data_IF_349390484209
#
_entry.id   IF_349390484209
#
_cell.length_a   1.000
_cell.length_b   1.000
_cell.length_c   1.000
_cell.angle_alpha   90.00
_cell.angle_beta   90.00
_cell.angle_gamma   90.00
#
_symmetry.space_group_name_H-M   'P 1'
#
loop_
_entity.id
_entity.type
_entity.pdbx_description
1 polymer ?
#
# COMPACT_ATOMS: atom_id res chain seq x y z
N UNK A 1 17.87 10.31 -4.10
CA UNK A 1 18.61 8.83 -4.05
C UNK A 1 19.77 9.38 -3.96
N UNK A 2 20.69 7.93 -4.38
CA UNK A 2 22.22 7.98 -4.55
C UNK A 2 22.49 8.17 -5.68
N UNK A 3 22.11 9.25 -6.79
CA UNK A 3 22.40 9.64 -7.93
C UNK A 3 22.63 8.34 -8.66
N UNK A 4 23.70 8.49 -9.87
CA UNK A 4 23.91 7.24 -10.49
C UNK A 4 24.34 6.05 -10.26
N UNK A 5 24.79 5.84 -8.62
CA UNK A 5 25.34 5.28 -7.88
C UNK A 5 23.84 4.00 -7.77
N UNK A 6 22.65 4.96 -7.99
CA UNK A 6 21.66 3.91 -7.96
C UNK A 6 21.27 2.95 -8.88
N UNK A 7 21.38 2.91 -10.41
CA UNK A 7 21.32 2.80 -11.65
C UNK A 7 21.00 1.43 -11.32
N UNK A 8 21.85 0.07 -10.47
CA UNK A 8 21.43 -1.07 -10.15
C UNK A 8 20.94 -1.60 -9.01
N UNK A 9 20.11 -0.41 -8.39
CA UNK A 9 19.05 -1.05 -6.55
C UNK A 9 18.05 -1.04 -7.32
N UNK A 10 17.55 -2.41 -6.94
CA UNK A 10 16.17 -2.79 -6.35
C UNK A 10 15.99 -2.90 -5.56
N UNK A 11 14.72 -2.47 -5.05
CA UNK A 11 14.03 -2.96 -3.77
C UNK A 11 12.53 -3.63 -3.89
N UNK A 12 12.20 -4.35 -2.93
CA UNK A 12 11.08 -5.20 -2.63
C UNK A 12 10.35 -4.11 -2.23
N UNK A 13 9.15 -3.98 -2.25
CA UNK A 13 8.24 -3.55 -1.15
C UNK A 13 6.94 -3.81 -1.08
N UNK A 14 5.92 -3.77 -0.31
CA UNK A 14 4.59 -4.72 -0.15
C UNK A 14 3.38 -3.14 -0.95
N UNK A 15 4.23 -2.00 -0.92
CA UNK A 15 3.18 -0.77 -0.73
C UNK A 15 3.82 0.15 -2.65
N UNK A 16 2.39 0.38 -3.55
CA UNK A 16 2.89 1.52 -4.36
C UNK A 16 3.50 2.86 -3.97
N UNK A 17 4.16 3.08 -4.79
CA UNK A 17 4.98 4.80 -4.40
C UNK A 17 4.15 5.92 -5.52
N UNK A 18 4.24 6.59 -4.60
CA UNK A 18 3.34 8.05 -4.97
C UNK A 18 3.47 8.31 -6.74
N UNK A 19 4.48 7.88 -7.52
CA UNK A 19 4.71 8.13 -8.26
C UNK A 19 4.43 7.18 -9.59
N UNK A 20 4.20 5.92 -9.04
CA UNK A 20 3.56 4.70 -10.00
C UNK A 20 2.13 4.73 -10.39
N UNK A 21 2.05 3.93 -11.62
CA UNK A 21 0.15 3.87 -12.19
C UNK A 21 -0.45 3.03 -11.36
N UNK A 22 -1.67 3.58 -10.97
CA UNK A 22 -2.49 2.92 -10.63
C UNK A 22 -3.74 3.62 -10.04
N UNK A 23 -5.29 3.09 -10.01
CA UNK A 23 -6.23 3.48 -9.80
C UNK A 23 -6.31 4.22 -8.32
N UNK A 24 -6.17 2.89 -7.47
CA UNK A 24 -5.75 3.74 -5.78
C UNK A 24 -4.55 4.80 -5.89
N UNK A 25 -3.64 5.22 -6.25
CA UNK A 25 -2.63 5.76 -6.61
C UNK A 25 -3.49 7.10 -6.90
N UNK A 26 -4.47 7.11 -8.22
CA UNK A 26 -4.53 8.22 -8.90
C UNK A 26 -5.28 8.78 -7.46
N UNK A 27 -6.72 7.67 -7.41
CA UNK A 27 -7.33 8.33 -6.11
C UNK A 27 -7.23 8.85 -5.14
N UNK A 28 -5.69 8.16 -4.63
CA UNK A 28 -4.90 9.18 -3.29
C UNK A 28 -4.59 10.43 -3.24
N UNK A 29 -3.76 10.25 -4.44
CA UNK A 29 -3.14 11.79 -5.04
C UNK A 29 -4.30 13.03 -5.35
N UNK A 30 -5.30 12.16 -5.72
CA UNK A 30 -7.10 13.26 -6.24
C UNK A 30 -7.50 14.22 -4.75
N UNK A 31 -7.63 13.21 -3.89
CA UNK A 31 -8.24 13.46 -2.17
C UNK A 31 -6.92 14.26 -1.87
N UNK A 32 -5.72 13.89 -1.85
CA UNK A 32 -4.66 14.73 -1.21
C UNK A 32 -4.38 16.45 -1.40
N UNK A 33 -4.63 16.06 -3.29
CA UNK A 33 -4.10 17.47 -3.59
C UNK A 33 -5.19 18.23 -3.10
N UNK A 34 -7.02 17.42 -3.62
CA UNK A 34 -7.84 18.28 -2.83
C UNK A 34 -8.01 18.97 -1.46
N UNK A 35 -7.30 18.35 -0.64
CA UNK A 35 -7.00 18.75 0.75
C UNK A 35 -5.82 19.36 1.21
N UNK A 36 -4.60 19.31 0.64
CA UNK A 36 -3.76 20.14 0.45
C UNK A 36 -2.72 20.21 -0.76
N UNK A 37 -3.35 21.07 -1.54
CA UNK A 37 -2.81 21.58 -2.78
C UNK A 37 -1.11 21.88 -2.88
N UNK A 38 -0.59 21.75 -4.08
CA UNK A 38 1.11 21.80 -3.61
C UNK A 38 2.15 21.40 -2.80
N UNK A 39 1.15 19.90 -2.36
CA UNK A 39 2.15 19.24 -1.48
C UNK A 39 2.49 18.14 -1.82
N UNK A 40 2.16 17.87 -3.46
CA UNK A 40 2.87 16.89 -4.81
C UNK A 40 4.65 17.66 -5.15
N UNK A 41 4.93 18.91 -4.80
CA UNK A 41 6.20 19.22 -4.82
C UNK A 41 7.49 18.24 -4.20
N UNK A 42 7.17 18.28 -2.87
CA UNK A 42 8.12 17.29 -1.95
C UNK A 42 8.31 15.96 -2.79
N UNK A 43 9.41 15.37 -2.44
CA UNK A 43 9.61 13.69 -2.82
C UNK A 43 8.65 13.38 -1.91
N UNK A 44 7.95 12.33 -2.44
CA UNK A 44 7.21 11.02 -1.13
C UNK A 44 7.39 9.49 -1.41
N UNK A 45 7.56 9.16 -0.79
CA UNK A 45 8.40 7.71 -0.28
C UNK A 45 6.60 6.99 0.15
N UNK A 46 7.08 5.17 -0.16
CA UNK A 46 6.16 4.73 0.30
C UNK A 46 5.30 4.77 1.59
N UNK A 47 5.64 5.25 2.12
CA UNK A 47 5.39 5.66 3.78
C UNK A 47 3.78 6.22 3.79
N UNK A 48 3.67 7.57 2.79
CA UNK A 48 2.39 7.66 2.62
C UNK A 48 1.55 7.18 1.99
N UNK A 49 1.86 6.24 1.15
CA UNK A 49 0.64 4.37 0.33
C UNK A 49 0.51 3.61 1.57
N UNK A 50 1.35 3.50 2.85
CA UNK A 50 1.02 3.37 3.87
C UNK A 50 0.12 3.73 4.70
N UNK A 51 0.04 4.98 4.71
CA UNK A 51 -0.83 5.32 5.66
C UNK A 51 -2.21 5.27 5.24
N UNK A 52 -2.40 5.59 3.87
CA UNK A 52 -3.71 5.36 2.73
C UNK A 52 -3.95 4.01 3.39
N UNK A 53 -3.39 3.16 2.93
CA UNK A 53 -3.76 1.57 2.65
C UNK A 53 -4.10 1.48 4.52
N UNK A 54 -3.35 1.59 5.39
CA UNK A 54 -3.59 1.20 7.05
C UNK A 54 -5.24 2.13 7.45
N UNK A 55 -5.46 3.56 7.13
CA UNK A 55 -6.65 4.08 7.22
C UNK A 55 -7.77 3.44 6.50
N UNK A 56 -7.60 2.67 5.02
CA UNK A 56 -8.69 2.13 4.50
C UNK A 56 -8.99 0.98 5.24
N UNK A 57 -8.33 -0.18 5.84
CA UNK A 57 -8.15 -1.41 6.46
C UNK A 57 -8.56 -0.77 8.27
N UNK A 58 -8.62 0.34 8.24
CA UNK A 58 -9.50 0.73 9.89
C UNK A 58 -10.59 1.30 9.24
N UNK A 59 -11.03 1.89 8.22
CA UNK A 59 -12.38 2.50 7.53
C UNK A 59 -12.87 0.49 7.43
N UNK A 60 -12.35 -0.14 7.05
CA UNK A 60 -13.35 -1.37 6.61
C UNK A 60 -13.39 -2.47 7.84
N UNK A 61 -12.69 -2.08 8.78
CA UNK A 61 -13.34 -2.65 10.08
C UNK A 61 -14.38 -2.19 11.14
N UNK A 62 -14.16 -0.72 10.83
CA UNK A 62 -15.16 0.02 11.87
C UNK A 62 -16.32 -0.29 10.96
N UNK A 63 -16.61 -0.49 9.33
CA UNK A 63 -17.39 -0.13 8.52
C UNK A 63 -18.26 -1.68 9.04
N UNK A 64 -17.54 -2.44 9.65
CA UNK A 64 -17.85 -3.81 9.18
C UNK A 64 -18.29 -4.51 10.79
N UNK A 65 -17.76 -3.77 11.52
CA UNK A 65 -18.27 -3.89 12.82
C UNK A 65 -19.46 -3.49 13.56
N UNK A 66 -20.33 -2.54 12.62
CA UNK A 66 -21.78 -1.72 12.88
C UNK A 66 -21.35 -1.05 14.19
N UNK A 67 -22.76 -0.41 14.07
CA UNK A 67 -22.67 0.33 15.50
C UNK A 67 -22.56 0.23 16.87
N UNK A 68 -22.39 -1.02 17.26
CA UNK A 68 -22.61 -1.59 18.58
C UNK A 68 -20.63 -1.77 18.30
N UNK A 69 -20.03 -0.91 18.35
CA UNK A 69 -18.67 -0.94 18.85
C UNK A 69 -17.89 -1.22 19.76
N UNK A 70 -17.07 -2.02 20.00
CA UNK A 70 -16.20 -2.64 20.97
C UNK A 70 -14.87 -3.50 20.26
N UNK A 71 -14.20 -3.33 20.87
CA UNK A 71 -12.73 -4.01 20.81
C UNK A 71 -12.93 -5.23 20.00
N UNK A 72 -13.84 -6.21 20.70
CA UNK A 72 -13.87 -7.96 20.51
C UNK A 72 -14.84 -7.38 19.15
N UNK A 73 -15.39 -6.35 18.53
CA UNK A 73 -16.59 -7.10 17.53
C UNK A 73 -15.89 -5.78 16.93
N UNK A 74 -14.33 -5.12 16.68
CA UNK A 74 -13.88 -4.65 15.96
C UNK A 74 -12.56 -5.69 15.22
N UNK A 75 -12.04 -6.88 16.42
CA UNK A 75 -10.88 -7.45 15.54
C UNK A 75 -11.78 -8.23 14.66
N UNK A 76 -12.82 -8.67 15.36
CA UNK A 76 -13.27 -9.52 15.16
C UNK A 76 -14.33 -9.70 13.20
N UNK A 77 -14.76 -8.19 13.60
CA UNK A 77 -14.60 -7.67 11.90
C UNK A 77 -13.55 -7.27 10.64
N UNK A 78 -12.45 -7.36 11.50
CA UNK A 78 -11.05 -7.60 10.55
C UNK A 78 -10.72 -8.88 9.76
N UNK A 79 -11.12 -9.75 10.99
CA UNK A 79 -10.73 -11.11 10.64
C UNK A 79 -11.54 -11.50 9.53
N UNK A 80 -12.66 -11.27 9.18
CA UNK A 80 -13.43 -11.65 8.43
C UNK A 80 -13.31 -10.63 6.98
N UNK A 81 -12.37 -9.89 6.71
CA UNK A 81 -11.43 -9.21 6.03
C UNK A 81 -10.92 -9.94 4.61
N UNK A 82 -11.60 -10.43 3.84
CA UNK A 82 -11.05 -11.09 2.48
C UNK A 82 -10.56 -10.50 1.18
N UNK A 83 -10.08 -11.01 0.47
CA UNK A 83 -9.23 -9.83 -0.66
C UNK A 83 -9.62 -8.56 -1.25
N UNK A 84 -9.99 -7.84 -0.01
CA UNK A 84 -9.42 -6.42 0.30
C UNK A 84 -8.75 -5.81 -0.98
N UNK A 85 -9.44 -4.78 -2.31
CA UNK A 85 -8.55 -4.52 -3.32
C UNK A 85 -8.11 -3.18 -2.75
N UNK A 86 -7.26 -2.75 -2.81
CA UNK A 86 -7.03 -1.54 -2.86
C UNK A 86 -6.67 -0.33 -4.11
N UNK A 87 -6.85 -1.36 -5.09
CA UNK A 87 -6.98 -0.64 -6.21
C UNK A 87 -5.27 -0.65 -7.11
N UNK A 88 -4.70 -1.55 -5.92
CA UNK A 88 -3.17 -0.91 -6.39
C UNK A 88 -2.29 -0.56 -5.59
N UNK A 89 -3.03 -0.10 -4.73
CA UNK A 89 -1.95 0.65 -3.53
C UNK A 89 -0.72 -0.76 -3.00
N UNK A 90 -1.70 -1.40 -2.71
CA UNK A 90 -0.57 -3.04 -2.31
C UNK A 90 -1.75 -4.25 -2.96
N UNK A 91 -0.75 -5.21 -2.50
CA UNK A 91 -1.71 -6.52 -3.18
C UNK A 91 -2.83 -6.67 -2.41
N UNK A 92 -3.78 -7.75 -2.45
CA UNK A 92 -5.13 -8.53 -1.99
C UNK A 92 -5.00 -7.96 -0.69
N UNK A 93 -5.66 -7.89 0.64
CA UNK A 93 -5.53 -7.34 2.14
C UNK A 93 -6.13 -9.14 2.56
N UNK A 94 -5.58 -9.59 2.99
CA UNK A 94 -6.28 -11.07 3.84
C UNK A 94 -5.90 -11.14 5.54
N UNK A 95 -7.27 -11.00 6.27
CA UNK A 95 -7.04 -11.38 7.36
C UNK A 95 -7.95 -13.02 7.69
N UNK A 96 -7.53 -13.23 9.43
CA UNK A 96 -7.99 -14.90 9.57
C UNK A 96 -7.94 -14.91 11.24
N UNK A 97 -8.61 -15.19 11.97
CA UNK A 97 -8.69 -15.82 13.32
C UNK A 97 -7.04 -16.67 13.90
N UNK A 98 -6.54 -16.85 12.38
CA UNK A 98 -5.67 -17.38 12.94
C UNK A 98 -4.62 -16.83 12.19
N UNK A 99 -4.88 -16.12 11.55
CA UNK A 99 -3.47 -15.37 10.78
C UNK A 99 -3.93 -13.28 10.58
N UNK A 100 -3.24 -12.99 11.33
CA UNK A 100 -3.06 -11.22 11.23
C UNK A 100 -1.91 -10.58 9.90
N UNK A 101 -1.30 -11.18 9.40
CA UNK A 101 -0.43 -10.69 8.71
C UNK A 101 -1.35 -10.53 7.53
N UNK A 102 -1.71 -9.46 7.25
CA UNK A 102 -2.54 -9.19 6.31
C UNK A 102 -2.21 -8.86 4.84
N UNK A 103 -1.20 -8.76 4.61
CA UNK A 103 -0.23 -8.66 3.65
C UNK A 103 0.55 -9.23 3.21
N UNK A 104 1.28 -10.20 2.10
CA UNK A 104 2.17 -11.03 1.51
C UNK A 104 2.39 -10.52 0.21
N UNK A 105 1.78 -10.05 -0.47
CA UNK A 105 2.43 -9.65 -1.77
C UNK A 105 3.63 -8.46 -2.04
N UNK A 106 4.41 -8.70 -2.45
CA UNK A 106 5.62 -7.36 -2.94
C UNK A 106 5.68 -6.89 -4.45
N UNK A 107 5.89 -6.02 -5.03
CA UNK A 107 6.54 -5.24 -6.07
C UNK A 107 7.87 -4.91 -6.11
N UNK A 108 8.80 -5.67 -7.04
CA UNK A 108 10.35 -5.41 -7.26
C UNK A 108 9.92 -3.88 -8.43
N UNK A 109 10.65 -3.05 -7.63
CA UNK A 109 10.80 -1.37 -8.05
C UNK A 109 12.46 -1.39 -8.19
N UNK A 110 12.61 -0.65 -9.54
CA UNK A 110 14.23 0.00 -9.88
C UNK A 110 13.98 1.32 -9.40
N UNK A 111 15.07 1.49 -9.20
CA UNK A 111 15.76 2.99 -8.89
C UNK A 111 16.10 3.96 -10.59
N UNK A 112 14.96 4.59 -10.61
CA UNK A 112 15.75 6.18 -11.72
C UNK A 112 16.57 6.95 -11.43
N UNK A 113 17.54 7.02 -11.48
CA UNK A 113 18.97 7.79 -11.45
C UNK A 113 18.20 9.39 -11.74
N UNK A 114 17.68 9.78 -12.83
CA UNK A 114 17.04 10.65 -13.61
C UNK A 114 15.89 11.52 -12.66
N UNK A 115 15.24 10.64 -12.47
CA UNK A 115 13.85 10.94 -12.06
C UNK A 115 14.04 11.21 -10.67
N UNK A 116 15.07 10.52 -9.81
CA UNK A 116 15.10 10.33 -8.40
C UNK A 116 13.85 9.05 -8.04
N UNK A 117 13.37 8.30 -8.88
CA UNK A 117 12.39 7.73 -7.89
C UNK A 117 12.68 6.35 -8.02
N UNK A 118 11.57 5.61 -7.53
CA UNK A 118 11.45 4.16 -7.47
C UNK A 118 9.85 3.41 -8.67
N UNK A 119 10.54 3.46 -9.78
CA UNK A 119 9.80 2.67 -10.48
C UNK A 119 9.35 1.24 -10.57
N UNK A 120 8.02 0.81 -10.43
CA UNK A 120 7.89 -0.60 -10.04
C UNK A 120 8.38 -1.70 -11.85
N UNK A 121 9.16 -2.46 -11.58
CA UNK A 121 8.82 -3.12 -12.74
C UNK A 121 8.35 -4.96 -12.69
N UNK A 122 7.57 -5.06 -12.27
CA UNK A 122 6.92 -6.23 -12.14
C UNK A 122 5.41 -5.62 -11.30
N UNK A 123 4.27 -6.97 -11.45
CA UNK A 123 3.16 -6.84 -11.13
C UNK A 123 3.24 -7.25 -9.21
N UNK A 124 2.26 -7.56 -8.49
CA UNK A 124 2.32 -7.75 -7.38
C UNK A 124 2.53 -9.42 -7.33
N UNK A 125 3.21 -9.98 -6.44
CA UNK A 125 4.11 -11.51 -6.29
C UNK A 125 4.09 -11.56 -4.78
N UNK A 126 3.70 -13.34 -5.05
CA UNK A 126 4.10 -13.33 -3.34
C UNK A 126 5.56 -14.13 -3.30
N UNK A 127 5.95 -14.26 -2.24
CA UNK A 127 7.70 -14.51 -2.41
C UNK A 127 7.76 -15.86 -2.64
N UNK A 128 8.78 -16.76 -2.98
CA UNK A 128 8.33 -17.88 -3.55
C UNK A 128 8.39 -18.66 -2.25
N UNK A 129 7.56 -20.17 -2.32
CA UNK A 129 7.39 -20.98 -1.45
C UNK A 129 9.34 -21.81 -1.00
N UNK A 130 8.90 -21.81 0.46
CA UNK A 130 10.35 -22.61 0.64
C UNK A 130 10.36 -23.90 0.05
N UNK A 131 10.98 -24.86 -1.09
CA UNK A 131 10.81 -25.96 -1.62
C UNK A 131 10.69 -27.00 -0.44
#
# INVERSE_FOLDING_TARGET
MAGSASKNYIGATPLSHWYNPGEGVTRMREITLKYKPGSEKPYRNSMYTMGWVMSTILYEGLRRAGKYLDIESFVAALETIRDMDTKGLCGPINFSSTNHKGLYHSKLYKADPESGKLLSITDWRLPPSKK
#
